data_IF_574170504651
#
_entry.id   IF_574170504651
#
_cell.length_a   1.000
_cell.length_b   1.000
_cell.length_c   1.000
_cell.angle_alpha   90.00
_cell.angle_beta   90.00
_cell.angle_gamma   90.00
#
_symmetry.space_group_name_H-M   'P 1'
#
loop_
_entity.id
_entity.type
_entity.pdbx_description
1 polymer ?
#
# COMPACT_ATOMS: atom_id res chain seq x y z
N UNK A 1 7.90 7.37 57.35
CA UNK A 1 7.98 7.74 55.82
C UNK A 1 7.21 6.88 54.80
N UNK A 2 5.90 7.80 54.96
CA UNK A 2 4.58 7.23 54.02
C UNK A 2 4.33 8.22 52.94
N UNK A 3 5.37 8.19 51.87
CA UNK A 3 5.25 8.49 50.57
C UNK A 3 3.86 9.10 50.08
N UNK A 4 4.17 10.41 49.44
CA UNK A 4 3.07 11.46 49.21
C UNK A 4 1.81 10.77 48.61
N UNK A 5 0.55 10.31 49.14
CA UNK A 5 -0.67 10.02 48.31
C UNK A 5 -0.30 10.56 46.61
N UNK A 6 -0.33 11.29 46.28
CA UNK A 6 -0.24 11.60 44.93
C UNK A 6 0.78 11.54 44.41
N UNK A 7 2.36 11.28 44.72
CA UNK A 7 3.20 10.76 44.09
C UNK A 7 3.04 8.90 43.79
N UNK A 8 2.68 8.46 44.70
CA UNK A 8 2.17 6.85 44.56
C UNK A 8 1.18 6.53 43.72
N UNK A 9 -0.13 7.63 43.75
CA UNK A 9 -0.87 7.28 42.63
C UNK A 9 -0.52 7.85 41.29
N UNK A 10 0.66 8.74 40.85
CA UNK A 10 1.28 8.95 39.39
C UNK A 10 2.09 7.77 39.34
N UNK A 11 2.94 7.27 40.41
CA UNK A 11 3.87 6.04 39.95
C UNK A 11 2.49 4.75 39.21
N UNK A 12 1.54 4.69 40.28
CA UNK A 12 0.57 3.78 39.97
C UNK A 12 0.46 4.06 38.46
N UNK A 13 -0.22 5.15 37.95
CA UNK A 13 -0.94 5.33 36.77
C UNK A 13 0.58 5.33 35.30
N UNK A 14 1.38 5.99 35.43
CA UNK A 14 2.35 5.19 34.61
C UNK A 14 3.07 4.00 35.06
N UNK A 15 3.00 2.77 35.61
CA UNK A 15 3.17 1.67 35.63
C UNK A 15 1.73 0.69 34.44
N UNK A 16 0.49 2.02 35.40
CA UNK A 16 -0.37 0.96 34.32
C UNK A 16 -0.18 1.18 32.90
N UNK A 17 -0.01 2.22 32.37
CA UNK A 17 0.40 3.08 31.31
C UNK A 17 1.66 2.01 30.42
N UNK A 18 2.61 2.01 31.26
CA UNK A 18 3.64 1.00 30.67
C UNK A 18 3.26 -0.19 30.28
N UNK A 19 2.21 -1.01 31.09
CA UNK A 19 1.96 -2.33 31.02
C UNK A 19 1.35 -2.12 29.51
N UNK A 20 -0.11 -0.96 29.66
CA UNK A 20 -0.90 -1.47 28.53
C UNK A 20 -0.79 -0.87 27.53
N UNK A 21 0.83 0.16 26.76
CA UNK A 21 1.91 0.04 26.42
C UNK A 21 2.31 -1.68 25.66
N UNK A 22 2.81 -2.07 26.60
CA UNK A 22 3.41 -3.55 26.43
C UNK A 22 2.51 -4.63 26.06
N UNK A 23 1.35 -4.40 26.58
CA UNK A 23 0.28 -5.65 26.25
C UNK A 23 -0.31 -5.27 24.60
N UNK A 24 -0.01 -3.59 23.98
CA UNK A 24 -0.91 -3.72 22.91
C UNK A 24 -0.56 -4.67 21.86
N UNK A 25 0.57 -5.31 21.33
CA UNK A 25 0.87 -6.17 20.17
C UNK A 25 0.68 -7.34 20.95
N UNK A 26 0.04 -7.73 21.73
CA UNK A 26 -0.09 -8.80 22.25
C UNK A 26 -2.00 -9.15 22.23
N UNK A 27 -2.58 -7.97 22.41
CA UNK A 27 -3.86 -7.45 22.44
C UNK A 27 -4.40 -7.37 20.83
N UNK A 28 -3.44 -6.87 20.25
CA UNK A 28 -3.97 -6.84 18.69
C UNK A 28 -3.36 -8.45 18.28
N UNK A 29 -2.39 -8.78 18.09
CA UNK A 29 -2.61 -10.27 17.88
C UNK A 29 -3.14 -11.33 18.40
N UNK A 30 -3.88 -11.31 19.20
CA UNK A 30 -5.27 -11.49 20.40
C UNK A 30 -6.56 -12.01 19.40
N UNK A 31 -6.61 -10.29 18.93
CA UNK A 31 -7.76 -9.61 17.85
C UNK A 31 -8.09 -10.22 16.98
N UNK A 32 -6.63 -10.29 16.39
CA UNK A 32 -6.63 -10.62 14.69
C UNK A 32 -6.45 -12.28 14.91
N UNK A 33 -6.26 -12.96 15.85
CA UNK A 33 -6.35 -14.67 15.94
C UNK A 33 -7.64 -14.82 16.34
N UNK A 34 -8.88 -14.23 16.75
CA UNK A 34 -10.04 -14.24 16.79
C UNK A 34 -10.66 -14.01 15.36
N UNK A 35 -10.39 -12.99 14.83
CA UNK A 35 -10.79 -12.46 13.59
C UNK A 35 -10.67 -13.65 12.64
N UNK A 36 -9.24 -13.96 12.34
CA UNK A 36 -9.49 -15.67 11.54
C UNK A 36 -10.16 -16.97 11.72
N UNK A 37 -10.06 -16.75 13.00
CA UNK A 37 -11.50 -17.59 13.40
C UNK A 37 -13.06 -17.79 12.21
N UNK A 38 -13.18 -16.65 11.95
CA UNK A 38 -14.25 -16.49 11.13
C UNK A 38 -14.39 -17.04 9.65
N UNK A 39 -15.01 -17.79 9.33
CA UNK A 39 -15.01 -18.38 7.87
C UNK A 39 -15.01 -16.65 7.06
N UNK A 40 -14.06 -16.31 5.87
CA UNK A 40 -14.46 -15.24 4.69
C UNK A 40 -15.83 -15.28 4.58
N UNK A 41 -16.45 -14.28 4.09
CA UNK A 41 -17.32 -13.81 3.89
C UNK A 41 -17.66 -14.08 2.47
N UNK A 42 -19.05 -15.06 2.15
CA UNK A 42 -19.02 -15.31 0.80
C UNK A 42 -19.61 -14.43 0.08
N UNK A 43 -20.19 -13.35 0.74
CA UNK A 43 -20.47 -12.20 0.09
C UNK A 43 -19.06 -11.36 -0.76
N UNK A 44 -18.43 -11.09 0.07
CA UNK A 44 -16.80 -10.76 -0.47
C UNK A 44 -16.40 -11.65 -0.97
N UNK A 45 -16.02 -12.87 -1.12
CA UNK A 45 -15.71 -13.75 -1.85
C UNK A 45 -16.52 -13.09 -3.39
N UNK A 46 -17.93 -13.25 -3.30
CA UNK A 46 -18.13 -12.66 -4.65
C UNK A 46 -17.45 -11.58 -5.18
N UNK A 47 -17.62 -10.20 -4.48
CA UNK A 47 -16.77 -9.19 -4.61
C UNK A 47 -15.34 -9.21 -4.99
N UNK A 48 -14.51 -10.36 -4.68
CA UNK A 48 -13.42 -10.53 -4.80
C UNK A 48 -13.06 -11.24 -6.22
N UNK A 49 -14.43 -11.84 -6.21
CA UNK A 49 -14.23 -12.57 -8.13
C UNK A 49 -14.51 -11.98 -8.85
N UNK A 50 -14.82 -10.40 -8.84
CA UNK A 50 -15.50 -9.64 -9.88
C UNK A 50 -14.83 -8.43 -9.68
N UNK A 51 -14.21 -7.52 -8.84
CA UNK A 51 -13.87 -6.76 -8.57
C UNK A 51 -12.25 -6.58 -8.85
N UNK A 52 -11.58 -8.15 -8.42
CA UNK A 52 -10.00 -8.14 -8.27
C UNK A 52 -9.76 -9.61 -8.97
N UNK A 53 -9.39 -9.31 -10.73
CA UNK A 53 -8.98 -10.14 -11.14
C UNK A 53 -7.72 -10.44 -10.70
N UNK A 54 -6.79 -10.04 -10.59
CA UNK A 54 -5.21 -10.72 -10.07
C UNK A 54 -5.79 -11.71 -9.00
N UNK A 55 -6.86 -11.21 -7.99
CA UNK A 55 -6.79 -12.84 -7.21
C UNK A 55 -7.39 -14.02 -7.69
N UNK A 56 -8.17 -14.22 -8.71
CA UNK A 56 -8.12 -15.58 -9.21
C UNK A 56 -6.99 -16.01 -10.09
N UNK A 57 -5.96 -15.38 -9.82
CA UNK A 57 -4.35 -15.66 -11.02
C UNK A 57 -3.42 -16.43 -9.28
N UNK A 58 -4.13 -16.26 -8.19
CA UNK A 58 -3.21 -16.36 -7.27
C UNK A 58 -3.26 -17.96 -7.14
N UNK A 59 -2.22 -18.51 -6.54
CA UNK A 59 -2.40 -19.86 -5.69
C UNK A 59 -2.85 -20.19 -4.78
N UNK A 60 -3.58 -21.38 -4.01
CA UNK A 60 -4.33 -21.44 -3.53
C UNK A 60 -4.18 -20.86 -1.90
N UNK A 61 -2.86 -21.22 -1.52
CA UNK A 61 -2.09 -20.61 0.05
C UNK A 61 -2.30 -19.27 -0.25
N UNK A 62 -1.75 -18.62 -1.35
CA UNK A 62 -1.64 -17.22 -1.62
C UNK A 62 -3.05 -16.40 -1.70
N UNK A 63 -4.67 -17.23 -2.05
CA UNK A 63 -5.07 -16.60 -2.29
C UNK A 63 -6.59 -16.61 -0.47
N UNK A 64 -5.85 -17.76 0.00
CA UNK A 64 -6.38 -17.35 1.80
C UNK A 64 -5.15 -17.08 2.75
N UNK A 65 -4.39 -16.62 2.10
CA UNK A 65 -3.36 -15.28 2.76
C UNK A 65 -4.06 -14.33 2.44
N UNK A 66 -4.32 -13.83 1.30
CA UNK A 66 -5.26 -12.86 0.63
C UNK A 66 -6.65 -12.49 1.85
N UNK A 67 -7.05 -13.38 1.74
CA UNK A 67 -8.80 -13.31 2.52
C UNK A 67 -8.49 -13.49 3.78
N UNK A 68 -7.33 -13.71 4.78
CA UNK A 68 -6.87 -13.58 6.15
C UNK A 68 -6.67 -11.88 6.24
N UNK A 69 -5.31 -11.23 5.43
CA UNK A 69 -5.25 -10.11 5.07
C UNK A 69 -6.36 -9.12 4.92
N UNK A 70 -6.98 -9.27 4.10
CA UNK A 70 -8.22 -8.82 4.03
C UNK A 70 -8.98 -8.40 4.96
N UNK A 71 -9.62 -9.34 6.10
CA UNK A 71 -10.24 -9.20 6.91
C UNK A 71 -9.57 -8.29 7.92
N UNK A 72 -8.35 -8.40 7.99
CA UNK A 72 -7.16 -7.55 9.32
C UNK A 72 -7.67 -6.12 8.72
N UNK A 73 -7.51 -6.42 7.56
CA UNK A 73 -7.11 -4.49 7.05
C UNK A 73 -8.79 -4.11 7.07
N UNK A 74 -9.87 -4.31 6.95
CA UNK A 74 -10.67 -3.54 6.89
C UNK A 74 -11.49 -4.11 8.27
N UNK A 75 -10.88 -4.87 9.40
CA UNK A 75 -11.01 -4.72 10.95
C UNK A 75 -10.31 -3.23 11.44
N UNK A 76 -9.24 -3.04 10.96
CA UNK A 76 -8.32 -2.31 11.59
C UNK A 76 -8.00 -1.19 10.74
N UNK A 77 -8.23 -0.82 9.93
CA UNK A 77 -8.60 0.58 9.02
C UNK A 77 -9.68 1.40 8.58
N UNK A 78 -9.76 2.40 9.22
CA UNK A 78 -11.38 2.95 8.80
C UNK A 78 -11.37 3.46 7.34
N UNK A 79 -12.57 3.36 6.86
CA UNK A 79 -12.61 4.05 5.61
C UNK A 79 -13.56 5.10 5.73
N UNK A 80 -13.53 6.13 5.27
CA UNK A 80 -14.15 7.42 5.29
C UNK A 80 -14.31 7.86 3.78
N UNK A 81 -16.20 7.78 3.55
CA UNK A 81 -16.73 8.37 2.00
C UNK A 81 -16.06 10.13 2.25
N UNK A 82 -15.66 10.22 1.08
CA UNK A 82 -15.89 12.19 1.36
C UNK A 82 -16.64 12.06 0.04
N UNK A 83 -16.87 13.90 0.19
CA UNK A 83 -18.18 14.02 -1.33
C UNK A 83 -19.53 12.88 -1.44
N UNK A 84 -19.92 12.49 -0.67
CA UNK A 84 -20.89 12.11 -0.52
C UNK A 84 -20.82 10.31 -1.13
N UNK A 85 -19.60 9.86 -1.29
CA UNK A 85 -19.00 8.63 -1.57
C UNK A 85 -19.50 7.64 -0.79
N UNK A 86 -20.48 6.64 -0.68
CA UNK A 86 -20.67 5.83 -0.10
C UNK A 86 -19.83 4.83 0.01
N UNK A 87 -19.92 4.38 1.82
CA UNK A 87 -18.81 3.22 1.50
C UNK A 87 -19.30 1.98 2.19
N UNK A 88 -19.65 0.87 1.14
CA UNK A 88 -20.14 -0.24 1.48
C UNK A 88 -19.14 -1.30 1.54
N UNK A 89 -19.69 -2.51 1.26
CA UNK A 89 -18.00 -4.20 1.28
C UNK A 89 -17.65 -3.75 -0.05
N UNK A 90 -18.02 -3.90 -1.15
CA UNK A 90 -17.67 -3.58 -2.56
C UNK A 90 -16.65 -2.32 -2.80
N UNK A 91 -16.65 -1.41 -2.40
CA UNK A 91 -15.69 -0.44 -2.14
C UNK A 91 -14.07 -0.99 -1.12
N UNK A 92 -14.82 -1.48 0.25
CA UNK A 92 -13.87 -1.95 1.52
C UNK A 92 -12.88 -2.84 0.52
N UNK A 93 -13.83 -3.75 -0.01
CA UNK A 93 -13.04 -5.25 -0.10
C UNK A 93 -12.02 -5.08 -1.48
N UNK A 94 -12.76 -4.40 -2.17
CA UNK A 94 -12.12 -3.97 -4.07
C UNK A 94 -10.65 -3.72 -3.33
N UNK A 95 -10.42 -2.07 -3.05
CA UNK A 95 -9.68 -1.41 -2.07
C UNK A 95 -8.62 -2.55 -1.33
N UNK A 96 -8.94 -3.06 0.09
CA UNK A 96 -8.71 -4.22 0.94
C UNK A 96 -7.79 -5.04 0.12
N UNK A 97 -8.32 -5.35 -0.55
CA UNK A 97 -7.38 -6.55 -1.74
C UNK A 97 -6.21 -6.38 -2.45
N UNK A 98 -6.74 -5.05 -2.96
CA UNK A 98 -5.71 -5.24 -3.83
C UNK A 98 -4.32 -4.38 -3.09
N UNK A 99 -4.55 -3.61 -1.92
CA UNK A 99 -3.61 -2.93 -1.29
C UNK A 99 -2.83 -4.22 -0.61
N UNK A 100 -3.47 -5.32 0.15
CA UNK A 100 -3.41 -7.16 0.71
C UNK A 100 -2.07 -7.56 -0.38
N UNK A 101 -2.33 -7.32 -1.35
CA UNK A 101 -1.54 -8.45 -2.67
C UNK A 101 0.26 -8.14 -2.51
N UNK A 102 0.31 -6.73 -2.01
CA UNK A 102 1.82 -6.27 -2.13
C UNK A 102 2.16 -6.81 -0.64
N UNK A 103 1.02 -7.25 0.29
CA UNK A 103 2.08 -7.83 1.65
C UNK A 103 1.83 -9.45 1.62
N UNK A 104 1.27 -9.71 0.68
CA UNK A 104 1.40 -11.55 0.81
C UNK A 104 2.74 -12.51 1.23
N UNK A 105 3.70 -11.85 0.57
CA UNK A 105 4.58 -12.42 0.65
C UNK A 105 5.72 -11.98 1.78
N UNK A 106 4.81 -11.31 2.70
CA UNK A 106 5.20 -10.67 4.02
C UNK A 106 5.10 -11.39 4.93
N UNK A 107 5.82 -11.83 6.20
CA UNK A 107 5.57 -12.24 7.38
C UNK A 107 5.08 -11.98 8.80
N UNK A 108 3.99 -12.24 8.84
CA UNK A 108 3.37 -11.44 10.15
C UNK A 108 2.20 -10.83 9.61
N UNK A 109 0.91 -10.73 10.20
CA UNK A 109 -0.56 -10.33 9.80
C UNK A 109 -0.19 -8.81 10.25
N UNK A 110 0.71 -8.22 10.16
CA UNK A 110 0.57 -6.86 9.76
C UNK A 110 0.25 -6.14 8.94
N UNK A 111 -0.89 -4.72 8.73
CA UNK A 111 -1.02 -4.15 7.41
C UNK A 111 -1.10 -2.96 7.15
N UNK A 112 0.39 -2.49 7.02
CA UNK A 112 0.53 -1.03 6.79
C UNK A 112 0.52 -0.03 8.18
N UNK A 113 1.82 -0.60 9.23
CA UNK A 113 1.30 -0.37 11.07
C UNK A 113 1.13 1.67 10.57
N UNK A 114 1.76 2.38 9.51
CA UNK A 114 1.75 3.54 9.57
C UNK A 114 0.22 4.41 9.08
N UNK A 115 -0.02 3.09 8.31
CA UNK A 115 -1.32 3.89 7.68
C UNK A 115 -2.91 3.80 9.01
N UNK A 116 -3.32 5.22 9.16
CA UNK A 116 -4.12 5.33 9.39
C UNK A 116 -6.00 5.38 9.33
N UNK A 117 -5.78 5.43 7.84
CA UNK A 117 -7.31 5.81 7.50
C UNK A 117 -7.45 5.81 6.00
N UNK A 118 -8.30 5.05 5.39
CA UNK A 118 -8.27 5.30 3.84
C UNK A 118 -9.51 6.24 3.39
N UNK A 119 -9.46 7.29 3.11
CA UNK A 119 -10.50 8.33 2.13
C UNK A 119 -10.29 8.12 0.63
N UNK A 120 -12.02 8.33 0.38
CA UNK A 120 -12.31 7.74 -0.46
C UNK A 120 -13.72 8.44 -1.05
N UNK A 121 -13.42 9.04 -2.14
CA UNK A 121 -13.89 10.25 -2.92
C UNK A 121 -14.43 9.78 -4.55
N UNK A 122 -15.60 9.96 -4.46
CA UNK A 122 -16.25 9.84 -5.72
C UNK A 122 -15.74 9.54 -7.15
N UNK A 123 -14.41 11.04 -7.31
CA UNK A 123 -13.96 11.39 -8.54
C UNK A 123 -12.92 11.90 -8.25
N UNK A 124 -11.69 11.97 -9.16
CA UNK A 124 -10.78 12.61 -9.19
C UNK A 124 -11.15 14.10 -8.59
N UNK A 125 -10.16 14.78 -7.60
CA UNK A 125 -10.67 16.20 -7.45
C UNK A 125 -9.04 17.00 -7.72
N UNK A 126 -9.00 18.05 -8.09
CA UNK A 126 -8.34 18.99 -8.30
C UNK A 126 -7.69 19.70 -6.54
N UNK A 127 -6.22 19.73 -6.08
CA UNK A 127 -6.33 20.33 -4.78
C UNK A 127 -4.93 21.36 -5.14
N UNK A 128 -5.43 22.64 -5.12
CA UNK A 128 -4.32 23.97 -5.40
C UNK A 128 -3.09 23.37 -4.25
N UNK A 129 -1.87 22.71 -4.84
CA UNK A 129 -0.66 22.86 -3.92
C UNK A 129 -0.18 24.17 -4.22
N UNK A 130 0.17 24.16 -3.16
CA UNK A 130 1.36 25.58 -3.03
C UNK A 130 2.78 24.70 -2.74
N UNK A 131 3.80 25.24 -3.84
CA UNK A 131 4.92 24.84 -3.73
C UNK A 131 5.57 26.24 -3.67
N UNK A 132 6.48 26.44 -2.52
CA UNK A 132 7.46 27.12 -2.29
C UNK A 132 8.71 27.18 -3.49
N UNK A 133 8.59 28.09 -4.24
CA UNK A 133 9.65 27.93 -4.91
C UNK A 133 11.41 29.24 -4.69
N UNK A 134 12.37 28.90 -4.73
CA UNK A 134 13.65 29.65 -4.35
C UNK A 134 13.01 31.14 -4.23
N UNK A 135 13.06 32.07 -3.59
CA UNK A 135 12.62 33.00 -3.57
C UNK A 135 11.83 33.96 -3.02
N UNK A 136 11.13 32.70 -2.26
CA UNK A 136 9.50 33.09 -1.44
C UNK A 136 8.44 33.10 -2.20
N UNK A 137 8.35 32.46 -3.03
CA UNK A 137 7.32 32.74 -4.08
C UNK A 137 6.54 31.31 -4.05
N UNK A 138 5.00 31.66 -4.25
CA UNK A 138 4.34 30.64 -3.98
C UNK A 138 3.38 30.62 -5.50
N UNK A 139 4.03 29.44 -5.89
CA UNK A 139 3.11 28.62 -6.77
C UNK A 139 1.93 27.61 -6.94
N UNK A 140 0.98 28.20 -6.75
CA UNK A 140 -0.32 27.40 -6.91
C UNK A 140 -0.43 26.83 -8.28
N UNK A 141 -0.09 25.28 -8.13
CA UNK A 141 -0.25 24.42 -9.74
C UNK A 141 -1.89 23.36 -9.05
N UNK A 142 -2.41 23.58 -9.93
CA UNK A 142 -3.86 22.35 -9.69
C UNK A 142 -3.15 21.31 -10.12
N UNK A 143 -3.35 20.14 -9.28
CA UNK A 143 -2.95 18.89 -9.15
C UNK A 143 -4.14 18.04 -9.48
N UNK A 144 -4.55 17.25 -10.55
CA UNK A 144 -5.58 16.36 -10.09
C UNK A 144 -4.78 14.89 -9.43
N UNK A 145 -5.81 14.88 -8.37
CA UNK A 145 -5.50 13.58 -7.12
C UNK A 145 -6.54 12.35 -8.01
N UNK A 146 -6.29 11.66 -8.49
CA UNK A 146 -6.52 10.43 -8.78
C UNK A 146 -5.97 9.08 -7.24
N UNK A 147 -5.44 9.51 -6.74
CA UNK A 147 -4.67 8.62 -5.60
C UNK A 147 -4.07 9.79 -4.50
N UNK A 148 -3.38 9.81 -3.72
CA UNK A 148 -2.36 10.50 -2.46
C UNK A 148 -1.93 9.96 -1.57
N UNK A 149 -0.70 9.50 -0.96
CA UNK A 149 -0.64 8.81 0.10
C UNK A 149 0.12 9.75 0.66
N UNK A 150 -0.37 10.66 1.65
CA UNK A 150 0.22 11.71 2.30
C UNK A 150 0.87 10.84 3.45
N UNK A 151 2.05 11.18 3.81
CA UNK A 151 3.05 11.28 5.04
C UNK A 151 2.31 11.62 6.43
N UNK A 152 1.22 11.55 6.56
CA UNK A 152 0.21 11.57 7.97
C UNK A 152 -0.82 10.34 8.23
N UNK A 153 -0.43 9.32 7.03
CA UNK A 153 -0.96 8.02 7.49
C UNK A 153 -2.69 7.86 6.72
N UNK A 154 -2.15 8.58 6.14
CA UNK A 154 -3.77 8.71 5.13
C UNK A 154 -3.23 7.97 3.90
N UNK A 155 -4.01 7.64 3.05
CA UNK A 155 -4.26 7.04 1.26
C UNK A 155 -5.84 7.65 0.87
N UNK A 156 -5.74 8.59 0.28
CA UNK A 156 -6.66 8.98 -0.36
C UNK A 156 -7.20 8.15 -1.87
N UNK A 157 -7.76 8.11 -2.46
CA UNK A 157 -8.59 7.20 -3.33
C UNK A 157 -9.79 7.74 -4.03
N UNK A 158 -9.34 7.76 -5.44
CA UNK A 158 -11.26 8.21 -5.71
C UNK A 158 -11.94 6.50 -6.76
N UNK A 159 -12.91 7.12 -6.49
CA UNK A 159 -13.66 5.37 -6.59
C UNK A 159 -13.89 5.10 -8.45
N UNK A 160 -13.82 5.76 -9.09
CA UNK A 160 -13.86 6.02 -9.99
C UNK A 160 -12.64 5.52 -10.62
N UNK A 161 -11.58 5.85 -10.33
CA UNK A 161 -9.96 5.03 -10.74
C UNK A 161 -9.90 3.40 -10.20
N UNK A 162 -10.38 4.09 -9.16
CA UNK A 162 -10.29 2.25 -8.50
C UNK A 162 -11.16 1.42 -9.47
N UNK A 163 -12.27 1.85 -9.78
CA UNK A 163 -13.20 0.93 -10.90
C UNK A 163 -12.39 0.75 -11.71
N UNK A 164 -11.74 1.79 -12.70
CA UNK A 164 -10.81 1.92 -13.70
C UNK A 164 -9.88 0.73 -13.81
N UNK A 165 -9.05 0.74 -12.95
CA UNK A 165 -8.25 0.02 -12.62
C UNK A 165 -8.60 -1.76 -12.78
N UNK A 166 -9.99 -1.96 -12.17
CA UNK A 166 -10.48 -3.69 -11.73
C UNK A 166 -11.09 -3.72 -13.16
N UNK A 167 -11.40 -2.89 -14.16
CA UNK A 167 -11.74 -3.13 -15.58
C UNK A 167 -10.93 -3.26 -16.28
N UNK A 168 -9.33 -2.44 -16.21
CA UNK A 168 -8.57 -2.11 -17.18
C UNK A 168 -7.30 -3.56 -16.64
N UNK A 169 -7.74 -4.13 -15.71
CA UNK A 169 -6.56 -5.14 -15.38
C UNK A 169 -5.73 -5.88 -16.58
N UNK A 170 -4.53 -5.66 -16.69
CA UNK A 170 -3.39 -6.51 -17.13
C UNK A 170 -2.73 -5.23 -18.05
N UNK A 171 -3.48 -3.98 -17.91
CA UNK A 171 -2.98 -2.41 -18.71
C UNK A 171 -2.48 -1.74 -18.16
N UNK A 172 -1.16 -2.13 -16.93
CA UNK A 172 -0.39 -1.78 -16.51
C UNK A 172 -0.41 -0.52 -15.27
N UNK A 173 -2.05 -0.28 -15.07
CA UNK A 173 -2.48 0.55 -14.75
C UNK A 173 -3.13 0.30 -13.54
N UNK A 174 -3.00 1.07 -11.96
CA UNK A 174 -3.65 0.11 -10.54
C UNK A 174 -3.34 1.10 -9.44
N UNK A 175 -4.36 2.54 -9.45
CA UNK A 175 -4.84 3.28 -8.19
C UNK A 175 -4.14 2.84 -7.39
N UNK A 176 -4.78 1.60 -6.93
CA UNK A 176 -4.49 1.32 -5.49
C UNK A 176 -3.25 0.76 -4.85
N UNK A 177 -2.91 -0.47 -6.12
CA UNK A 177 -1.54 -0.70 -5.89
C UNK A 177 -0.44 0.64 -5.66
N UNK A 178 -0.75 1.48 -6.74
CA UNK A 178 0.44 2.95 -6.89
C UNK A 178 0.38 3.31 -5.38
N UNK A 179 -0.71 3.80 -4.74
CA UNK A 179 -0.89 4.32 -3.72
C UNK A 179 -0.28 3.33 -2.57
N UNK A 180 -0.66 2.15 -2.34
CA UNK A 180 -0.12 1.25 -1.31
C UNK A 180 1.52 0.71 -1.81
N UNK A 181 1.83 0.87 -2.76
CA UNK A 181 3.32 0.96 -3.26
C UNK A 181 3.95 2.18 -2.28
N UNK A 182 3.83 3.44 -2.35
CA UNK A 182 3.94 4.36 -1.41
C UNK A 182 4.12 4.40 0.22
N UNK A 183 3.24 3.37 0.75
CA UNK A 183 2.59 3.12 2.09
C UNK A 183 4.02 2.11 2.24
N UNK A 184 4.38 1.23 1.07
CA UNK A 184 5.36 0.29 1.57
C UNK A 184 6.40 1.19 1.47
N UNK A 185 7.03 1.56 0.90
CA UNK A 185 8.54 2.98 0.43
C UNK A 185 8.56 3.88 1.75
N UNK A 186 7.41 4.05 2.58
CA UNK A 186 7.38 5.24 3.57
C UNK A 186 7.41 4.36 4.82
N UNK A 187 7.75 2.81 4.59
CA UNK A 187 7.72 1.91 6.03
C UNK A 187 9.04 2.36 6.84
N UNK A 188 10.03 2.59 5.63
CA UNK A 188 11.49 3.37 6.23
C UNK A 188 11.66 4.49 6.71
N UNK A 189 10.61 5.41 6.33
CA UNK A 189 10.83 6.90 6.68
C UNK A 189 10.08 8.31 5.69
N UNK A 190 10.84 7.79 4.43
CA UNK A 190 10.22 9.69 3.64
C UNK A 190 9.73 8.48 2.28
N UNK A 191 9.04 8.57 1.24
CA UNK A 191 8.67 7.85 0.07
C UNK A 191 10.08 8.84 -0.86
N UNK A 192 11.07 7.53 -0.70
CA UNK A 192 11.89 8.34 -1.98
C UNK A 192 12.31 6.91 -3.07
N UNK A 193 11.65 6.32 -2.99
CA UNK A 193 11.48 4.63 -3.69
C UNK A 193 12.49 3.66 -3.46
N UNK A 194 12.72 4.03 -2.47
CA UNK A 194 13.79 2.90 -1.63
C UNK A 194 13.06 2.33 -0.09
N UNK A 195 12.05 1.31 -0.44
CA UNK A 195 11.41 1.08 0.67
C UNK A 195 13.01 0.54 1.88
N UNK A 196 12.07 0.07 2.79
CA UNK A 196 13.13 -0.23 3.90
C UNK A 196 13.24 -1.60 3.93
N UNK A 197 14.72 -2.06 4.06
CA UNK A 197 15.72 -3.77 4.15
C UNK A 197 16.09 -3.12 5.31
N UNK A 198 16.35 -4.63 6.03
CA UNK A 198 17.20 -5.35 7.03
C UNK A 198 18.80 -5.13 6.80
N UNK A 199 18.63 -5.62 5.34
CA UNK A 199 20.15 -5.92 5.01
C UNK A 199 20.79 -4.79 4.00
N UNK A 200 21.92 -4.04 4.64
CA UNK A 200 22.16 -3.13 3.88
C UNK A 200 22.85 -3.47 2.00
N UNK A 201 23.20 -4.53 1.95
CA UNK A 201 23.54 -5.10 0.68
C UNK A 201 22.78 -5.06 -0.21
N UNK A 202 21.17 -5.14 0.06
CA UNK A 202 19.98 -6.07 -0.53
C UNK A 202 19.19 -4.24 -0.73
N UNK A 203 19.58 -3.29 0.18
CA UNK A 203 19.01 -2.33 0.25
C UNK A 203 19.89 -1.03 -1.18
N UNK A 204 21.53 -1.65 -1.05
CA UNK A 204 22.49 -0.82 -2.12
C UNK A 204 21.79 -1.35 -3.54
N UNK A 205 21.91 -2.75 -3.62
CA UNK A 205 21.78 -3.28 -4.93
C UNK A 205 20.38 -2.88 -5.59
N UNK A 206 19.49 -2.82 -4.10
CA UNK A 206 17.84 -2.35 -4.80
C UNK A 206 17.68 -0.78 -5.20
N UNK A 207 18.80 -0.40 -4.96
CA UNK A 207 18.57 1.12 -5.17
C UNK A 207 19.51 1.87 -6.16
N UNK A 208 20.23 0.72 -6.54
CA UNK A 208 21.33 0.76 -7.67
C UNK A 208 20.54 0.25 -8.91
N UNK A 209 20.02 -0.55 -8.97
CA UNK A 209 19.00 -1.12 -10.20
C UNK A 209 17.72 -0.28 -10.30
N UNK A 210 17.25 0.29 -9.53
CA UNK A 210 15.76 1.01 -9.45
C UNK A 210 16.60 2.57 -10.01
N UNK A 211 17.34 2.95 -9.46
CA UNK A 211 18.22 4.34 -10.26
C UNK A 211 18.57 4.26 -11.50
N UNK A 212 19.62 2.87 -11.82
CA UNK A 212 19.52 3.14 -13.56
C UNK A 212 18.28 2.77 -14.33
N UNK A 213 17.51 2.40 -14.00
CA UNK A 213 15.93 1.96 -14.61
C UNK A 213 15.19 3.32 -14.72
N UNK A 214 15.31 4.01 -13.70
CA UNK A 214 14.45 5.07 -13.55
C UNK A 214 15.02 6.03 -14.57
N UNK A 215 16.58 6.32 -15.10
CA UNK A 215 17.71 6.96 -15.54
C UNK A 215 17.05 6.40 -16.88
N UNK A 216 17.06 5.49 -17.34
CA UNK A 216 16.76 4.84 -18.60
C UNK A 216 15.35 5.33 -18.66
N UNK A 217 14.25 5.09 -17.83
CA UNK A 217 12.90 5.91 -18.64
C UNK A 217 12.82 6.95 -18.84
N UNK A 218 13.69 7.96 -18.27
CA UNK A 218 13.27 8.93 -18.16
C UNK A 218 14.26 9.55 -20.17
N UNK A 219 15.21 9.24 -20.47
CA UNK A 219 16.09 8.96 -21.14
C UNK A 219 15.15 8.41 -22.94
N UNK A 220 14.72 7.14 -22.50
CA UNK A 220 14.46 6.49 -23.95
C UNK A 220 12.98 5.82 -23.50
N UNK A 221 12.09 6.20 -22.58
CA UNK A 221 10.69 5.85 -22.50
C UNK A 221 10.76 4.47 -21.98
N UNK A 222 9.64 3.53 -21.81
CA UNK A 222 9.29 2.48 -21.80
C UNK A 222 8.25 1.97 -22.69
N UNK A 223 8.08 0.70 -23.30
CA UNK A 223 6.74 0.15 -23.57
C UNK A 223 5.53 -0.63 -22.27
N UNK A 224 6.45 -0.89 -21.69
CA UNK A 224 5.59 -1.29 -20.14
C UNK A 224 5.02 -0.62 -18.94
N UNK A 225 6.30 0.31 -18.66
CA UNK A 225 6.11 1.25 -17.86
C UNK A 225 5.13 2.69 -17.90
N UNK A 226 4.41 3.21 -17.30
CA UNK A 226 3.81 4.24 -17.76
C UNK A 226 4.78 5.52 -17.27
N UNK A 227 4.66 6.46 -18.25
CA UNK A 227 5.66 8.17 -18.49
C UNK A 227 5.49 8.55 -17.37
N UNK A 228 4.69 8.31 -16.44
CA UNK A 228 4.47 9.31 -14.87
C UNK A 228 5.63 8.82 -14.05
N UNK A 229 5.97 7.40 -14.16
CA UNK A 229 6.92 7.20 -13.23
C UNK A 229 8.68 7.93 -13.39
N UNK A 230 8.91 8.22 -14.60
CA UNK A 230 10.14 9.48 -15.25
C UNK A 230 9.88 10.72 -14.40
N UNK A 231 8.75 11.11 -13.51
CA UNK A 231 8.57 12.49 -12.62
C UNK A 231 9.30 12.23 -11.08
N UNK A 232 9.65 10.82 -10.96
CA UNK A 232 10.41 10.99 -9.44
C UNK A 232 10.44 9.19 -9.51
N UNK A 233 11.52 9.38 -8.39
CA UNK A 233 11.99 7.95 -8.19
C UNK A 233 10.77 7.29 -7.43
N UNK A 234 10.19 7.56 -6.51
CA UNK A 234 9.20 7.15 -5.73
C UNK A 234 7.87 7.05 -6.50
N UNK A 235 7.88 7.70 -7.85
CA UNK A 235 6.92 7.62 -8.61
C UNK A 235 7.16 6.43 -9.64
N UNK A 236 8.37 6.24 -9.68
CA UNK A 236 8.97 5.30 -10.72
C UNK A 236 8.70 3.94 -9.96
N UNK A 237 8.89 3.69 -8.84
CA UNK A 237 9.09 2.68 -7.80
C UNK A 237 7.41 1.96 -7.65
N UNK A 238 6.56 3.35 -7.47
CA UNK A 238 5.02 2.86 -7.60
C UNK A 238 4.13 2.56 -8.80
N UNK A 239 5.04 2.82 -9.67
CA UNK A 239 4.57 2.35 -11.61
C UNK A 239 5.64 1.21 -11.63
N UNK A 240 6.72 1.00 -11.50
CA UNK A 240 6.82 -0.50 -11.29
C UNK A 240 6.24 -1.46 -10.52
N UNK A 241 5.70 -1.01 -9.38
CA UNK A 241 4.86 -2.11 -8.55
C UNK A 241 3.43 -2.40 -9.35
N UNK A 242 3.06 -1.62 -9.93
CA UNK A 242 1.55 -1.60 -11.14
C UNK A 242 2.04 -2.81 -11.76
N UNK A 243 3.10 -2.08 -12.52
CA UNK A 243 3.16 -3.15 -13.42
C UNK A 243 4.01 -4.65 -13.35
N UNK A 244 4.55 -4.85 -11.65
CA UNK A 244 4.81 -5.91 -11.41
C UNK A 244 3.62 -6.82 -11.29
N UNK A 245 2.69 -6.05 -10.88
CA UNK A 245 1.62 -6.98 -10.72
C UNK A 245 0.37 -7.45 -11.85
N UNK A 246 0.48 -6.23 -12.77
CA UNK A 246 -0.94 -6.34 -13.82
C UNK A 246 0.07 -7.45 -14.91
N UNK A 247 1.24 -6.77 -15.53
CA UNK A 247 1.90 -7.04 -16.61
C UNK A 247 3.08 -7.56 -15.94
N UNK A 248 3.32 -8.69 -15.27
CA UNK A 248 4.52 -9.24 -14.93
C UNK A 248 5.48 -9.98 -15.50
N UNK A 249 4.69 -10.39 -17.00
CA UNK A 249 5.97 -10.89 -18.15
C UNK A 249 6.14 -9.83 -19.13
N UNK A 250 5.67 -9.34 -19.03
CA UNK A 250 6.03 -7.84 -19.98
C UNK A 250 7.19 -7.01 -19.12
N UNK A 251 7.16 -7.04 -17.95
CA UNK A 251 8.47 -6.18 -16.87
C UNK A 251 9.69 -7.21 -16.91
N UNK A 252 9.24 -8.58 -16.73
CA UNK A 252 10.36 -9.53 -17.03
C UNK A 252 11.05 -9.31 -17.76
N UNK A 253 10.37 -9.40 -18.99
CA UNK A 253 11.24 -9.21 -20.65
C UNK A 253 11.78 -8.08 -20.59
N UNK A 254 11.34 -6.96 -20.11
CA UNK A 254 11.73 -5.37 -21.13
C UNK A 254 12.89 -5.29 -19.67
N UNK A 255 12.81 -5.53 -18.13
CA UNK A 255 13.44 -4.83 -17.24
C UNK A 255 13.58 -5.99 -16.12
N UNK A 256 14.09 -7.21 -16.30
CA UNK A 256 14.61 -8.15 -15.71
C UNK A 256 15.05 -7.87 -14.42
N UNK A 257 16.23 -7.29 -14.19
CA UNK A 257 16.86 -6.20 -12.92
C UNK A 257 15.67 -5.66 -12.29
N UNK A 258 15.00 -5.26 -12.38
CA UNK A 258 13.86 -4.63 -11.84
C UNK A 258 12.80 -5.31 -11.36
N UNK A 259 11.83 -6.35 -12.14
CA UNK A 259 11.41 -7.13 -12.08
C UNK A 259 12.16 -8.34 -10.96
N UNK A 260 13.01 -8.53 -10.86
CA UNK A 260 14.02 -9.28 -9.89
C UNK A 260 14.32 -8.95 -8.04
N UNK A 261 14.47 -7.06 -8.34
CA UNK A 261 14.21 -6.85 -7.27
C UNK A 261 13.10 -6.98 -6.50
N UNK A 262 11.56 -6.20 -7.50
CA UNK A 262 10.26 -6.07 -6.75
C UNK A 262 10.28 -7.55 -6.47
N UNK A 263 10.69 -8.93 -6.82
CA UNK A 263 10.14 -10.39 -6.88
C UNK A 263 11.01 -10.48 -4.97
N UNK A 264 12.21 -10.04 -4.83
CA UNK A 264 12.94 -10.36 -4.10
C UNK A 264 12.03 -9.26 -2.67
N UNK A 265 11.78 -7.96 -3.02
CA UNK A 265 10.91 -6.66 -2.45
C UNK A 265 9.76 -7.89 -1.77
N UNK A 266 8.97 -7.93 -2.28
CA UNK A 266 7.44 -8.45 -2.06
C UNK A 266 7.23 -10.27 -2.02
N UNK A 267 8.48 -10.61 -1.87
CA UNK A 267 8.74 -12.43 -2.07
C UNK A 267 7.56 -12.97 -2.70
N UNK A 268 7.64 -12.75 -4.41
CA UNK A 268 6.77 -13.14 -4.79
C UNK A 268 6.62 -13.21 -6.31
N UNK A 269 6.55 -13.77 -6.72
CA UNK A 269 6.66 -14.35 -8.25
C UNK A 269 5.25 -14.25 -9.35
N UNK A 270 4.54 -13.41 -9.46
CA UNK A 270 3.37 -12.91 -10.38
C UNK A 270 3.11 -13.63 -11.95
N UNK A 271 4.65 -13.72 -12.27
CA UNK A 271 4.59 -14.08 -13.80
C UNK A 271 4.70 -15.47 -13.38
N UNK A 272 4.71 -16.10 -12.89
CA UNK A 272 4.64 -17.68 -12.43
C UNK A 272 3.54 -17.74 -12.14
N UNK A 273 2.27 -16.91 -11.97
CA UNK A 273 0.99 -17.00 -11.50
C UNK A 273 0.02 -17.79 -12.80
N UNK A 274 -0.84 -18.88 -12.89
CA UNK A 274 -1.88 -19.09 -13.54
C UNK A 274 -2.62 -17.84 -14.27
N UNK A 275 -2.55 -17.94 -15.39
CA UNK A 275 -3.51 -16.83 -16.47
C UNK A 275 -4.51 -17.45 -16.41
#
# INVERSE_FOLDING_TARGET
>A
MLGDPPLAALVALLLLAAVALLAQPWWARRRRARLLRRPFPLAWSRILQRQVPLAARLPAPLRERLQQLIQIFIAEKPFIGCNGQPIDDTVRVTIAAQACLLLLGQAGDGCYPRLRQVLVYPEPFVVPRRQWLPGGVVHEAPQALAGESWGQGQVILAWSEVQAGTQGAGDGRNVVLHEFAHQVDQDGGEADGRPWRADAGAAQRFADVMGVAFERLQAEGSATLDPYGASAPAEYFAVATEAFFEQPRALADEAPAVYGELARLYRLNPAAWQT
#
